data_IF_432807137196
#
_entry.id   IF_432807137196
#
_cell.length_a   1.000
_cell.length_b   1.000
_cell.length_c   1.000
_cell.angle_alpha   90.00
_cell.angle_beta   90.00
_cell.angle_gamma   90.00
#
_symmetry.space_group_name_H-M   'P 1'
#
loop_
_entity.id
_entity.type
_entity.pdbx_description
1 polymer ?
#
# COMPACT_ATOMS: atom_id res chain seq x y z
N UNK A 1 3.22 -1.23 -28.65
CA UNK A 1 3.57 -1.02 -27.17
C UNK A 1 4.94 -0.33 -26.54
N UNK A 2 4.89 -0.10 -25.57
CA UNK A 2 5.86 0.96 -25.57
C UNK A 2 6.94 0.30 -25.15
N UNK A 3 7.07 -0.70 -24.85
CA UNK A 3 8.52 -1.56 -24.32
C UNK A 3 9.10 -1.56 -25.57
N UNK A 4 8.39 -2.12 -26.85
CA UNK A 4 8.88 -2.19 -28.44
C UNK A 4 9.59 -0.75 -28.87
N UNK A 5 9.16 0.12 -28.46
CA UNK A 5 8.87 1.59 -29.13
C UNK A 5 10.68 2.09 -28.12
N UNK A 6 10.35 2.10 -27.11
CA UNK A 6 11.07 2.50 -26.12
C UNK A 6 12.19 1.36 -25.35
N UNK A 7 12.95 0.75 -26.35
CA UNK A 7 13.76 -0.40 -25.62
C UNK A 7 14.76 -0.09 -24.74
N UNK A 8 15.64 1.12 -24.98
CA UNK A 8 16.07 1.66 -24.18
C UNK A 8 15.91 1.95 -22.35
N UNK A 9 14.46 3.03 -22.52
CA UNK A 9 14.28 2.60 -21.43
C UNK A 9 13.67 2.27 -20.62
N UNK A 10 12.98 1.16 -21.41
CA UNK A 10 12.77 -0.52 -20.78
C UNK A 10 13.92 -1.17 -19.68
N UNK A 11 15.22 -1.26 -20.94
CA UNK A 11 15.90 -2.17 -20.42
C UNK A 11 16.80 -1.04 -18.61
N UNK A 12 16.58 0.01 -19.01
CA UNK A 12 17.01 0.96 -17.88
C UNK A 12 16.41 0.58 -16.57
N UNK A 13 14.72 0.90 -16.70
CA UNK A 13 14.19 0.18 -15.30
C UNK A 13 14.10 -1.15 -15.32
N UNK A 14 14.32 -1.98 -16.06
CA UNK A 14 14.67 -3.50 -15.77
C UNK A 14 15.87 -3.24 -15.13
N UNK A 15 16.62 -2.95 -14.97
CA UNK A 15 18.26 -2.85 -14.08
C UNK A 15 18.82 -2.09 -13.18
N UNK A 16 17.40 -1.25 -12.79
CA UNK A 16 17.25 -0.13 -11.47
C UNK A 16 16.57 -1.06 -10.94
N UNK A 17 15.63 -2.31 -11.10
CA UNK A 17 14.93 -2.99 -10.02
C UNK A 17 15.76 -4.04 -10.02
N UNK A 18 16.73 -4.57 -10.71
CA UNK A 18 18.16 -5.79 -10.28
C UNK A 18 18.75 -5.19 -9.53
N UNK A 19 19.05 -3.92 -9.55
CA UNK A 19 19.66 -3.36 -8.41
C UNK A 19 19.57 -2.72 -7.28
N UNK A 20 18.33 -2.46 -6.88
CA UNK A 20 17.93 -3.06 -6.00
C UNK A 20 17.55 -3.95 -5.07
N UNK A 21 17.50 -5.32 -5.85
CA UNK A 21 17.75 -6.36 -5.31
C UNK A 21 16.29 -6.92 -5.32
N UNK A 22 14.85 -5.94 -6.06
CA UNK A 22 13.68 -6.19 -6.36
C UNK A 22 13.43 -7.63 -7.09
N UNK A 23 14.23 -8.30 -7.63
CA UNK A 23 14.13 -9.20 -8.68
C UNK A 23 14.89 -9.99 -8.75
N UNK A 24 15.06 -11.14 -9.28
CA UNK A 24 16.30 -12.11 -9.98
C UNK A 24 15.77 -12.46 -11.13
N UNK A 25 16.27 -12.05 -12.23
CA UNK A 25 16.45 -12.29 -13.34
C UNK A 25 17.77 -12.94 -14.08
N UNK A 26 17.88 -13.34 -14.99
CA UNK A 26 18.98 -13.74 -16.21
C UNK A 26 18.96 -15.26 -15.86
N UNK A 27 17.75 -16.37 -15.80
CA UNK A 27 18.01 -17.36 -15.67
C UNK A 27 17.64 -18.01 -16.72
N UNK A 28 18.23 -19.40 -17.23
CA UNK A 28 18.07 -20.03 -18.23
C UNK A 28 16.60 -20.92 -18.74
N UNK A 29 15.95 -21.03 -17.08
CA UNK A 29 15.37 -21.68 -17.46
C UNK A 29 14.10 -21.40 -16.14
N UNK A 30 12.63 -21.45 -16.14
CA UNK A 30 11.83 -20.87 -15.07
C UNK A 30 12.28 -21.06 -13.85
N UNK A 31 12.41 -20.28 -13.01
CA UNK A 31 13.12 -20.82 -11.47
C UNK A 31 12.23 -20.79 -10.61
N UNK A 32 10.67 -21.48 -10.74
CA UNK A 32 9.69 -21.75 -9.98
C UNK A 32 8.81 -23.03 -11.07
N UNK A 33 8.11 -23.83 -10.33
CA UNK A 33 6.88 -24.18 -11.06
C UNK A 33 5.68 -24.89 -10.87
N UNK A 34 4.44 -24.60 -10.91
CA UNK A 34 4.12 -23.92 -12.59
C UNK A 34 4.88 -22.26 -12.43
N UNK A 35 4.95 -21.78 -13.24
CA UNK A 35 5.20 -20.42 -13.76
C UNK A 35 4.44 -19.79 -15.30
N UNK A 36 4.41 -18.83 -14.53
CA UNK A 36 3.29 -17.68 -15.48
C UNK A 36 3.88 -16.30 -15.85
N UNK A 37 4.58 -15.90 -16.51
CA UNK A 37 4.97 -15.01 -16.86
C UNK A 37 4.12 -13.63 -17.65
N UNK A 38 4.23 -12.63 -16.53
CA UNK A 38 3.48 -11.61 -16.83
C UNK A 38 4.44 -10.61 -17.93
N UNK A 39 3.35 -10.17 -19.10
CA UNK A 39 3.88 -9.10 -20.13
C UNK A 39 3.90 -7.61 -19.29
N UNK A 40 4.83 -7.39 -19.68
CA UNK A 40 5.75 -6.07 -19.03
C UNK A 40 5.94 -4.88 -20.35
N UNK A 41 5.55 -4.05 -19.87
CA UNK A 41 5.63 -3.00 -20.83
C UNK A 41 6.60 -1.16 -20.12
N UNK A 42 6.28 0.08 -21.18
CA UNK A 42 7.27 0.76 -20.20
C UNK A 42 6.22 2.45 -20.79
N UNK A 43 5.97 2.87 -19.85
CA UNK A 43 5.27 4.46 -20.03
C UNK A 43 6.36 5.29 -19.94
N UNK A 44 6.42 6.29 -20.70
CA UNK A 44 7.13 7.92 -20.26
C UNK A 44 5.83 8.85 -19.39
N UNK A 45 6.25 9.37 -18.43
CA UNK A 45 5.49 10.40 -17.31
C UNK A 45 6.37 10.87 -16.69
N UNK A 46 6.54 12.32 -17.44
CA UNK A 46 6.95 13.31 -16.89
C UNK A 46 8.61 13.53 -17.18
N UNK A 47 8.95 12.80 -18.31
CA UNK A 47 10.01 12.80 -18.65
C UNK A 47 10.95 11.83 -17.50
N UNK A 48 10.25 10.82 -17.26
CA UNK A 48 10.77 9.70 -16.59
C UNK A 48 9.90 8.11 -17.13
N UNK A 49 10.38 6.77 -17.83
CA UNK A 49 10.10 5.63 -17.98
C UNK A 49 9.72 5.36 -16.43
N UNK A 50 8.46 4.94 -16.68
CA UNK A 50 7.69 3.87 -15.45
C UNK A 50 7.60 2.86 -16.26
N UNK A 51 8.07 1.40 -15.45
CA UNK A 51 7.35 0.32 -15.80
C UNK A 51 6.13 -0.26 -15.41
N UNK A 52 5.69 -0.55 -16.51
CA UNK A 52 4.07 -1.63 -16.00
C UNK A 52 3.83 -3.11 -16.45
N UNK A 53 3.11 -3.46 -15.68
CA UNK A 53 2.76 -4.97 -15.62
C UNK A 53 1.32 -5.08 -16.17
N UNK A 54 0.97 -5.94 -16.93
CA UNK A 54 -0.36 -5.79 -17.14
C UNK A 54 -0.79 -7.44 -16.64
N UNK A 55 -1.67 -7.15 -15.57
CA UNK A 55 -2.08 -8.53 -14.88
C UNK A 55 -3.57 -9.14 -15.81
N UNK A 56 -4.11 -8.03 -16.17
CA UNK A 56 -5.68 -8.26 -16.68
C UNK A 56 -5.16 -9.09 -18.35
N UNK A 57 -4.17 -9.31 -18.87
CA UNK A 57 -4.04 -10.01 -20.08
C UNK A 57 -4.25 -11.36 -19.86
N UNK A 58 -4.99 -11.84 -21.06
CA UNK A 58 -5.45 -13.47 -21.24
C UNK A 58 -4.02 -14.16 -21.97
N UNK A 59 -3.34 -14.81 -21.87
CA UNK A 59 -2.24 -15.29 -22.62
C UNK A 59 -2.08 -16.39 -22.90
N UNK A 60 -2.81 -17.55 -22.60
CA UNK A 60 -3.80 -18.56 -23.03
C UNK A 60 -5.17 -18.74 -23.05
N UNK A 61 -5.49 -19.36 -24.54
CA UNK A 61 -7.03 -19.73 -24.51
C UNK A 61 -7.22 -20.34 -23.49
N UNK A 62 -8.27 -19.96 -22.46
CA UNK A 62 -8.62 -21.18 -21.71
C UNK A 62 -8.19 -20.82 -19.92
N UNK A 63 -7.14 -19.96 -20.29
CA UNK A 63 -6.43 -19.74 -18.58
C UNK A 63 -6.95 -18.13 -18.04
N UNK A 64 -7.84 -18.08 -17.57
CA UNK A 64 -8.03 -16.50 -16.82
C UNK A 64 -6.91 -15.92 -16.14
N UNK A 65 -6.89 -14.38 -16.77
CA UNK A 65 -6.11 -14.03 -16.06
C UNK A 65 -6.06 -13.51 -14.56
N UNK A 66 -4.32 -12.90 -14.16
CA UNK A 66 -4.12 -13.48 -12.82
C UNK A 66 -5.20 -12.13 -12.13
N UNK A 67 -5.63 -11.13 -12.59
CA UNK A 67 -6.53 -10.17 -11.99
C UNK A 67 -8.02 -10.72 -12.21
N UNK A 68 -8.72 -11.10 -12.97
CA UNK A 68 -9.35 -12.15 -13.38
C UNK A 68 -9.70 -13.21 -12.62
N UNK A 69 -8.86 -13.90 -12.02
CA UNK A 69 -8.82 -15.03 -11.15
C UNK A 69 -8.95 -14.80 -9.93
N UNK A 70 -8.77 -13.26 -9.35
CA UNK A 70 -8.44 -12.76 -7.94
C UNK A 70 -10.17 -12.52 -7.38
N UNK A 71 -10.52 -13.10 -6.78
CA UNK A 71 -11.96 -13.33 -5.89
C UNK A 71 -12.38 -11.78 -4.71
N UNK A 72 -12.18 -10.56 -5.22
CA UNK A 72 -12.53 -9.80 -4.24
C UNK A 72 -13.32 -9.57 -3.31
N UNK A 73 -14.33 -10.63 -3.50
CA UNK A 73 -15.41 -10.57 -2.74
C UNK A 73 -15.13 -11.28 -1.58
N UNK A 74 -14.19 -12.50 -1.39
CA UNK A 74 -14.00 -13.31 -0.79
C UNK A 74 -12.90 -12.44 -0.17
N UNK A 75 -12.84 -11.26 0.27
CA UNK A 75 -11.72 -10.70 1.35
C UNK A 75 -12.50 -9.02 1.86
N UNK A 76 -12.60 -9.19 3.04
CA UNK A 76 -13.27 -8.27 4.02
C UNK A 76 -12.75 -6.71 3.08
N UNK A 77 -13.58 -5.88 2.64
CA UNK A 77 -12.99 -4.77 2.44
C UNK A 77 -12.46 -4.27 3.15
N UNK A 78 -11.53 -2.86 3.00
CA UNK A 78 -11.05 -1.76 3.97
C UNK A 78 -11.20 -0.51 3.70
N UNK A 79 -11.89 0.40 4.86
CA UNK A 79 -12.37 1.66 4.75
C UNK A 79 -11.57 2.74 4.76
N UNK A 80 -11.61 3.16 3.78
CA UNK A 80 -9.99 4.25 3.12
C UNK A 80 -10.72 5.30 4.22
N UNK A 81 -9.49 5.93 4.44
CA UNK A 81 -10.22 7.02 5.37
C UNK A 81 -9.72 8.11 4.15
N UNK A 82 -10.85 9.47 4.35
CA UNK A 82 -11.18 10.46 3.31
C UNK A 82 -10.51 11.49 3.56
N UNK A 83 -10.34 12.53 2.73
CA UNK A 83 -9.96 13.70 2.82
C UNK A 83 -10.73 14.86 4.07
N UNK A 84 -12.22 14.40 3.96
CA UNK A 84 -13.27 14.73 4.67
C UNK A 84 -13.13 14.09 5.92
N UNK A 85 -12.71 13.00 6.35
CA UNK A 85 -12.44 12.58 7.60
C UNK A 85 -11.04 13.38 8.09
N UNK A 86 -10.14 13.90 7.51
CA UNK A 86 -9.01 14.26 7.93
C UNK A 86 -9.68 15.54 7.99
N UNK A 87 -10.11 16.37 7.57
CA UNK A 87 -10.08 18.21 7.45
C UNK A 87 -11.48 17.82 8.74
N UNK A 88 -12.35 16.50 9.21
CA UNK A 88 -13.33 17.28 10.33
C UNK A 88 -12.93 16.83 11.18
N UNK A 89 -11.30 16.24 11.38
CA UNK A 89 -10.38 15.47 12.82
C UNK A 89 -9.57 16.81 12.94
N UNK A 90 -9.29 17.58 11.71
CA UNK A 90 -8.54 19.15 11.36
C UNK A 90 -9.17 20.41 12.55
N UNK A 91 -10.37 20.19 12.26
CA UNK A 91 -11.62 21.12 12.30
C UNK A 91 -11.89 21.07 13.89
N UNK A 92 -11.89 19.45 14.26
CA UNK A 92 -12.03 19.46 15.68
C UNK A 92 -11.31 20.18 16.90
N UNK A 93 -9.42 19.36 16.18
CA UNK A 93 -8.81 20.14 16.83
C UNK A 93 -8.70 21.75 17.29
N UNK A 94 -9.01 22.56 16.30
CA UNK A 94 -8.61 23.72 15.89
C UNK A 94 -9.73 24.55 17.03
N UNK A 95 -10.75 24.07 17.67
CA UNK A 95 -11.88 23.96 18.25
C UNK A 95 -10.51 24.42 19.75
N UNK A 96 -9.82 24.18 20.20
CA UNK A 96 -8.92 24.22 21.02
C UNK A 96 -8.23 25.48 21.32
N UNK A 97 -8.50 26.07 20.05
CA UNK A 97 -7.90 27.29 20.12
C UNK A 97 -6.12 27.54 20.14
N UNK A 98 -5.73 26.88 19.72
CA UNK A 98 -4.02 26.65 20.05
C UNK A 98 -3.84 26.31 18.20
N UNK A 99 -2.62 26.79 17.63
CA UNK A 99 -2.07 26.35 16.61
C UNK A 99 -2.22 24.78 16.49
N UNK A 100 -2.38 24.06 15.42
CA UNK A 100 -2.23 22.89 15.25
C UNK A 100 -1.16 22.32 14.02
N UNK A 101 -0.59 21.67 14.45
CA UNK A 101 0.66 20.78 13.37
C UNK A 101 0.04 19.78 13.13
N UNK A 102 0.20 19.31 11.44
CA UNK A 102 0.02 18.42 10.56
C UNK A 102 0.93 17.71 10.12
N UNK A 103 1.06 16.16 10.50
CA UNK A 103 2.02 15.49 10.09
C UNK A 103 1.77 14.69 9.20
N UNK A 104 2.46 14.18 8.47
CA UNK A 104 2.46 12.33 7.55
C UNK A 104 4.28 11.98 7.16
N UNK A 105 4.16 10.82 6.96
CA UNK A 105 5.31 10.43 6.21
C UNK A 105 4.42 9.26 5.12
N UNK A 106 5.54 9.31 4.16
CA UNK A 106 5.61 8.48 3.25
C UNK A 106 6.26 6.96 3.27
N UNK A 107 5.41 5.28 3.15
CA UNK A 107 6.60 4.58 2.95
C UNK A 107 7.06 4.58 1.06
N UNK A 108 8.08 4.86 1.29
CA UNK A 108 9.27 4.67 -0.09
C UNK A 108 8.40 3.03 -1.07
N UNK A 109 7.72 2.85 -1.78
CA UNK A 109 8.50 1.55 -2.90
C UNK A 109 7.03 0.27 -1.86
N UNK A 110 6.18 1.11 -1.05
CA UNK A 110 5.74 0.18 0.10
C UNK A 110 5.05 -1.22 -0.47
N UNK A 111 4.54 -1.42 -1.58
CA UNK A 111 4.08 -2.90 -2.37
C UNK A 111 5.73 -3.52 -2.21
N UNK A 112 6.81 -3.31 -2.37
CA UNK A 112 8.13 -3.91 -2.71
C UNK A 112 8.70 -4.26 -1.31
N UNK A 113 7.97 -3.85 -0.44
CA UNK A 113 8.54 -3.46 0.94
C UNK A 113 7.75 -5.34 1.96
N UNK A 114 6.75 -5.83 0.76
CA UNK A 114 6.26 -6.96 0.95
C UNK A 114 6.13 -8.40 -0.02
N UNK A 115 6.80 -9.14 0.62
CA UNK A 115 6.64 -10.58 0.12
C UNK A 115 4.95 -10.94 -0.61
N UNK A 116 5.26 -11.75 -1.31
CA UNK A 116 3.94 -12.40 -1.80
C UNK A 116 4.06 -13.72 -0.87
N UNK A 117 2.79 -14.29 -0.88
CA UNK A 117 2.38 -16.06 -0.47
C UNK A 117 3.40 -16.61 -1.22
N UNK A 118 4.35 -17.60 -0.31
CA UNK A 118 4.98 -18.59 -1.31
C UNK A 118 4.21 -19.74 -2.61
N UNK A 119 3.20 -19.67 -2.15
CA UNK A 119 1.85 -20.75 -3.62
C UNK A 119 1.68 -19.81 -4.30
N UNK A 120 1.95 -17.92 -4.45
CA UNK A 120 0.91 -17.86 -5.08
C UNK A 120 2.23 -16.86 -6.33
N UNK A 121 3.80 -16.97 -6.01
CA UNK A 121 5.07 -16.37 -6.04
C UNK A 121 4.74 -17.52 -7.62
N UNK A 122 4.41 -18.24 -8.18
CA UNK A 122 4.71 -19.20 -9.18
C UNK A 122 3.85 -18.12 -10.39
N UNK A 123 2.73 -17.25 -10.10
CA UNK A 123 2.03 -16.43 -10.89
C UNK A 123 2.84 -14.30 -11.06
N UNK A 124 4.12 -14.57 -10.60
CA UNK A 124 4.74 -13.38 -10.64
C UNK A 124 6.05 -13.50 -11.68
N UNK A 125 6.28 -14.52 -12.42
CA UNK A 125 7.15 -14.71 -13.61
C UNK A 125 7.45 -13.92 -14.68
N UNK A 126 8.28 -13.42 -15.24
CA UNK A 126 8.83 -12.17 -16.37
C UNK A 126 9.63 -12.38 -17.15
N UNK A 127 9.52 -12.73 -18.05
CA UNK A 127 10.65 -12.89 -19.35
C UNK A 127 11.60 -11.21 -20.26
N UNK A 128 12.49 -11.03 -19.69
CA UNK A 128 13.83 -10.25 -20.44
C UNK A 128 14.41 -10.41 -21.21
N UNK A 129 14.91 -9.95 -22.45
CA UNK A 129 16.47 -10.11 -23.04
C UNK A 129 16.99 -10.96 -22.46
N UNK A 130 17.39 -11.07 -21.23
CA UNK A 130 18.43 -11.74 -20.63
C UNK A 130 17.91 -12.73 -20.15
N UNK A 131 16.78 -13.32 -20.08
CA UNK A 131 16.18 -14.44 -19.84
C UNK A 131 15.02 -14.59 -18.66
N UNK A 132 14.74 -16.13 -17.95
CA UNK A 132 13.87 -15.75 -17.21
C UNK A 132 13.94 -15.76 -15.67
N UNK A 133 12.94 -14.68 -15.41
CA UNK A 133 12.90 -13.94 -13.96
C UNK A 133 11.85 -14.20 -12.98
N UNK A 134 12.14 -13.92 -11.79
CA UNK A 134 10.88 -13.34 -10.88
C UNK A 134 10.96 -12.82 -9.80
N UNK A 135 9.74 -12.50 -9.43
CA UNK A 135 9.51 -10.99 -8.58
C UNK A 135 8.65 -12.41 -7.30
N UNK A 136 9.19 -12.25 -6.05
CA UNK A 136 8.54 -12.65 -4.77
C UNK A 136 7.87 -11.41 -4.34
N UNK A 137 7.73 -10.47 -4.73
CA UNK A 137 7.31 -9.51 -3.84
C UNK A 137 6.10 -8.78 -4.60
N UNK A 138 5.28 -7.95 -3.48
CA UNK A 138 3.83 -7.86 -4.01
C UNK A 138 3.72 -6.28 -5.61
N UNK A 139 3.36 -6.68 -6.63
CA UNK A 139 3.64 -6.16 -8.03
C UNK A 139 2.68 -5.54 -8.16
N UNK A 140 3.10 -3.79 -8.55
CA UNK A 140 2.10 -3.18 -9.27
C UNK A 140 0.71 -3.32 -10.04
N UNK A 141 -0.09 -3.34 -9.94
CA UNK A 141 -1.62 -3.65 -10.74
C UNK A 141 -1.97 -5.21 -10.53
N UNK A 142 -1.47 -5.78 -9.27
CA UNK A 142 -2.04 -6.79 -8.54
C UNK A 142 -4.06 -6.11 -8.15
N UNK A 143 -4.85 -7.22 -8.43
CA UNK A 143 -6.21 -6.47 -8.01
C UNK A 143 -6.13 -5.88 -6.34
N UNK A 144 -6.00 -7.55 -5.72
CA UNK A 144 -6.14 -7.81 -4.29
C UNK A 144 -4.95 -6.74 -3.31
N UNK A 145 -4.33 -6.27 -4.04
CA UNK A 145 -3.12 -5.09 -3.34
C UNK A 145 -3.16 -4.23 -2.82
N UNK A 146 -4.19 -3.47 -3.15
CA UNK A 146 -4.63 -2.49 -3.06
C UNK A 146 -5.12 -2.75 -1.01
N UNK A 147 -6.29 -3.76 -1.04
CA UNK A 147 -6.91 -4.02 0.32
C UNK A 147 -6.24 -4.69 1.31
N UNK A 148 -4.99 -5.76 0.55
CA UNK A 148 -4.19 -6.40 1.45
C UNK A 148 -3.22 -5.50 2.17
N UNK A 149 -2.34 -4.25 1.46
CA UNK A 149 -1.74 -3.57 2.05
C UNK A 149 -2.50 -2.71 2.80
N UNK A 150 -3.66 -2.19 2.26
CA UNK A 150 -3.85 -1.23 3.53
C UNK A 150 -4.78 -1.84 5.16
N UNK A 151 -4.82 -3.30 5.01
CA UNK A 151 -4.70 -3.77 6.27
C UNK A 151 -3.61 -3.83 6.65
N UNK A 152 -2.57 -4.10 6.39
CA UNK A 152 -1.41 -3.70 6.59
C UNK A 152 -0.95 -2.70 7.06
N UNK A 153 -1.62 -1.53 6.36
CA UNK A 153 -1.15 -0.31 7.19
C UNK A 153 -2.58 -0.18 8.49
N UNK A 154 -3.68 -0.39 8.25
CA UNK A 154 -3.99 -0.40 9.60
C UNK A 154 -3.82 -0.90 10.76
N UNK A 155 -2.81 -2.18 10.53
CA UNK A 155 -2.03 -2.82 11.75
C UNK A 155 -1.11 -1.44 12.16
N UNK A 156 -0.11 -0.77 11.20
CA UNK A 156 1.03 0.10 11.54
C UNK A 156 0.37 0.88 12.28
N UNK A 157 -1.31 1.95 11.82
CA UNK A 157 -2.03 3.02 12.60
C UNK A 157 -2.20 2.45 13.98
N UNK A 158 -2.56 1.30 14.25
CA UNK A 158 -3.15 0.34 15.29
C UNK A 158 -1.64 0.50 15.92
N UNK A 159 -0.54 0.01 15.30
CA UNK A 159 0.84 0.19 16.73
C UNK A 159 1.22 1.48 16.75
N UNK A 160 1.03 2.66 15.81
CA UNK A 160 1.65 3.93 16.31
C UNK A 160 0.32 4.21 17.29
N UNK A 161 -0.84 4.51 17.45
CA UNK A 161 -1.77 5.40 18.13
C UNK A 161 -1.45 4.70 19.45
N UNK A 162 -1.34 3.45 19.59
CA UNK A 162 -1.07 2.41 20.73
C UNK A 162 0.52 3.23 21.47
N UNK A 163 1.48 3.56 20.68
CA UNK A 163 2.63 4.33 21.22
C UNK A 163 2.38 6.05 21.62
N UNK A 164 1.49 6.30 20.84
CA UNK A 164 1.09 7.48 21.02
C UNK A 164 0.69 7.72 22.39
N UNK A 165 -0.45 7.16 22.44
CA UNK A 165 -1.29 6.68 23.87
C UNK A 165 -0.04 6.96 25.04
N UNK A 166 0.88 5.74 24.72
CA UNK A 166 1.76 5.39 26.04
C UNK A 166 2.50 6.84 26.23
N UNK A 167 2.56 7.84 24.81
CA UNK A 167 3.92 8.34 25.26
C UNK A 167 2.78 9.95 26.13
N UNK A 168 1.45 9.93 25.20
CA UNK A 168 0.50 10.77 26.02
C UNK A 168 0.15 10.56 27.79
N UNK A 169 0.20 9.72 28.35
CA UNK A 169 0.18 9.17 29.63
C UNK A 169 1.44 9.44 30.21
N UNK A 170 2.89 9.21 29.89
CA UNK A 170 3.75 9.20 30.45
C UNK A 170 4.14 10.59 30.16
N UNK A 171 3.82 11.88 29.34
CA UNK A 171 4.14 12.94 29.32
C UNK A 171 2.67 14.02 28.95
N UNK A 172 2.07 14.12 29.63
CA UNK A 172 1.12 14.65 30.11
C UNK A 172 1.23 16.67 29.22
N UNK A 173 -0.24 16.89 28.60
CA UNK A 173 -0.01 18.14 27.94
C UNK A 173 0.16 19.03 29.58
N UNK A 174 1.31 20.01 29.27
CA UNK A 174 1.32 20.69 30.52
C UNK A 174 0.30 22.34 30.14
N UNK A 175 0.46 22.87 28.66
CA UNK A 175 -0.26 23.81 28.01
C UNK A 175 -1.90 24.24 29.03
N UNK A 176 -2.22 25.47 29.88
CA UNK A 176 -3.18 25.12 30.49
C UNK A 176 -4.53 24.98 29.67
N UNK A 177 -4.77 25.76 28.24
CA UNK A 177 -5.33 25.65 27.23
C UNK A 177 -6.06 24.15 27.22
N UNK A 178 -5.05 23.48 26.64
CA UNK A 178 -4.99 21.83 25.75
C UNK A 178 -5.71 21.05 27.06
N UNK A 179 -5.30 21.02 28.13
CA UNK A 179 -5.46 20.65 29.28
C UNK A 179 -7.41 20.84 29.50
N UNK A 180 -7.93 22.22 29.45
CA UNK A 180 -8.97 22.38 30.08
C UNK A 180 -10.18 21.95 28.73
N UNK A 181 -9.39 22.20 27.70
CA UNK A 181 -10.54 21.53 26.09
C UNK A 181 -10.33 19.62 25.85
N UNK A 182 -9.19 19.19 26.75
CA UNK A 182 -8.80 17.60 26.81
C UNK A 182 -10.03 17.47 28.11
N UNK A 183 -10.07 18.29 29.04
CA UNK A 183 -11.17 18.21 29.90
C UNK A 183 -12.05 18.18 29.60
N UNK A 184 -12.75 19.03 28.89
CA UNK A 184 -14.48 19.42 28.37
C UNK A 184 -14.56 18.53 27.44
N UNK A 185 -13.98 17.52 26.73
CA UNK A 185 -13.96 16.43 25.86
C UNK A 185 -14.66 15.38 26.69
N UNK A 186 -13.24 14.91 27.85
CA UNK A 186 -13.83 13.68 28.57
C UNK A 186 -15.42 13.90 29.50
N UNK A 187 -15.71 15.09 29.60
CA UNK A 187 -16.70 15.25 29.94
C UNK A 187 -18.27 15.03 29.10
N UNK A 188 -17.99 15.67 28.04
CA UNK A 188 -18.78 15.35 26.96
C UNK A 188 -19.18 14.05 26.72
N UNK A 189 -18.01 13.32 26.09
CA UNK A 189 -17.96 11.86 25.95
C UNK A 189 -18.22 10.97 26.93
N UNK A 190 -18.16 11.11 28.35
CA UNK A 190 -18.77 10.69 30.06
C UNK A 190 -20.27 10.75 29.55
N UNK A 191 -20.98 11.82 29.21
CA UNK A 191 -22.09 12.41 29.52
C UNK A 191 -22.79 11.65 28.01
N UNK A 192 -22.47 11.55 26.65
CA UNK A 192 -22.94 11.01 25.96
C UNK A 192 -23.00 9.44 26.03
N UNK A 193 -22.04 8.71 26.61
CA UNK A 193 -21.73 7.57 27.39
C UNK A 193 -23.15 7.23 28.01
N UNK A 194 -23.35 7.89 29.32
CA UNK A 194 -24.53 7.73 30.21
C UNK A 194 -26.12 7.99 29.56
N UNK A 195 -26.10 8.53 28.17
CA UNK A 195 -27.54 8.99 27.69
C UNK A 195 -27.57 7.37 27.05
N UNK A 196 -26.06 6.58 26.08
CA UNK A 196 -26.91 5.51 25.09
C UNK A 196 -27.20 4.13 26.10
N UNK A 197 -26.20 4.52 27.47
CA UNK A 197 -27.23 3.41 28.73
C UNK A 197 -28.02 3.23 29.31
N UNK A 198 -28.56 4.68 29.02
CA UNK A 198 -30.44 4.54 29.22
C UNK A 198 -31.42 4.90 28.65
N UNK A 199 -30.70 4.40 27.35
CA UNK A 199 -31.69 3.89 25.85
C UNK A 199 -31.83 2.28 25.59
#
# INVERSE_FOLDING_TARGET
>A
VGALKEHAGFAKCAAKDRAKGWVEAGRELPPVWPYCADPFNVVERYGKYRMTIDKTMTLVPGVTSYNDSVDLDSIDPVEYATIGDLAEASAILATAGVPIALWGFDLEAYFRKTGKQRRDVWMSGFVHGDGFGLDERIQFGQREAPVLMSRQSCYLVWAIRREIERLEAKYPPRDPVVRRWLEARRRLAAGAAAYRGAA
#
